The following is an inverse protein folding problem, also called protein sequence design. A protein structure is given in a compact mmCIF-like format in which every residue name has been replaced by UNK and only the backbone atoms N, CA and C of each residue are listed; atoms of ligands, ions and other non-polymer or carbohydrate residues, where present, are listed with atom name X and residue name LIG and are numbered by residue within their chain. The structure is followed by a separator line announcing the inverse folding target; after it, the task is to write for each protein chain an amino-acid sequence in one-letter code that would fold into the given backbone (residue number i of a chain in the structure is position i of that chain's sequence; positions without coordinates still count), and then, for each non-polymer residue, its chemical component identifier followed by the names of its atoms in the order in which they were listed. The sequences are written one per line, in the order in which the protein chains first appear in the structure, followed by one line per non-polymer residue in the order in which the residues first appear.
data_IF_857010478471
#
_entry.id   IF_857010478471
#
_cell.length_a   1.000
_cell.length_b   1.000
_cell.length_c   1.000
_cell.angle_alpha   90.00
_cell.angle_beta   90.00
_cell.angle_gamma   90.00
#
_symmetry.space_group_name_H-M   'P 1'
#
loop_
_entity.id
_entity.type
_entity.pdbx_description
1 polymer ?
#
# COMPACT_ATOMS: atom_id res chain seq x y z
N UNK A 1 -10.95 11.56 -35.45
CA UNK A 1 -11.47 11.06 -34.88
C UNK A 1 -10.87 10.95 -33.63
N UNK A 2 -11.16 11.74 -32.63
CA UNK A 2 -10.42 11.71 -31.49
C UNK A 2 -10.44 10.68 -30.16
N UNK A 3 -9.38 9.70 -30.33
CA UNK A 3 -9.51 8.83 -29.54
C UNK A 3 -10.18 9.27 -27.69
N UNK A 4 -10.91 8.80 -27.70
CA UNK A 4 -11.66 8.97 -26.73
C UNK A 4 -10.64 8.35 -25.08
N UNK A 5 -10.55 9.25 -24.00
CA UNK A 5 -9.77 9.12 -23.06
C UNK A 5 -10.25 8.41 -22.34
N UNK A 6 -9.26 7.48 -22.22
CA UNK A 6 -9.91 5.91 -21.14
C UNK A 6 -9.20 6.62 -19.64
N UNK A 7 -9.74 6.52 -18.62
CA UNK A 7 -9.78 6.18 -16.81
C UNK A 7 -8.70 5.55 -16.74
N UNK A 8 -8.07 5.72 -15.40
CA UNK A 8 -6.89 4.80 -15.15
C UNK A 8 -7.21 3.40 -14.80
N UNK A 9 -8.44 2.52 -14.62
CA UNK A 9 -9.23 1.49 -14.34
C UNK A 9 -9.59 1.07 -15.55
N UNK A 10 -9.97 2.10 -16.68
CA UNK A 10 -10.38 1.49 -18.29
C UNK A 10 -8.72 0.79 -18.94
N UNK A 11 -7.84 1.86 -18.71
CA UNK A 11 -6.34 1.51 -19.28
C UNK A 11 -6.19 0.19 -18.80
N UNK A 12 -5.78 0.54 -17.18
CA UNK A 12 -5.07 -0.94 -17.01
C UNK A 12 -6.09 -2.00 -17.07
N UNK A 13 -7.34 -2.49 -17.23
CA UNK A 13 -8.08 -3.39 -17.76
C UNK A 13 -7.74 -3.81 -18.51
N UNK A 14 -7.57 -2.28 -19.98
CA UNK A 14 -7.55 -2.91 -21.12
C UNK A 14 -5.81 -3.73 -21.06
N UNK A 15 -5.07 -3.00 -20.31
CA UNK A 15 -3.52 -3.68 -20.95
C UNK A 15 -3.78 -5.45 -19.90
N UNK A 16 -4.35 -5.40 -18.92
CA UNK A 16 -4.05 -7.08 -18.75
C UNK A 16 -5.51 -7.97 -19.41
N UNK A 17 -5.95 -7.45 -20.01
CA UNK A 17 -6.68 -8.28 -21.04
C UNK A 17 -6.27 -8.10 -22.79
N UNK A 18 -4.57 -8.02 -22.63
CA UNK A 18 -4.45 -7.99 -23.76
C UNK A 18 -4.30 -6.85 -24.83
N UNK A 19 -5.65 -5.73 -24.26
CA UNK A 19 -6.08 -5.08 -25.24
C UNK A 19 -5.49 -3.57 -25.41
N UNK A 20 -5.19 -3.11 -26.35
CA UNK A 20 -4.34 -1.69 -27.00
C UNK A 20 -5.24 -0.69 -25.52
N UNK A 21 -4.87 0.10 -24.99
CA UNK A 21 -5.10 1.23 -24.23
C UNK A 21 -5.16 2.63 -24.62
N UNK A 22 -5.62 3.54 -24.39
CA UNK A 22 -5.23 5.09 -25.22
C UNK A 22 -3.61 5.26 -25.08
N UNK A 23 -2.96 4.76 -24.12
CA UNK A 23 -1.63 4.98 -23.63
C UNK A 23 -0.60 3.68 -22.81
N UNK A 24 0.24 3.68 -22.38
CA UNK A 24 0.89 2.77 -21.57
C UNK A 24 0.37 3.40 -20.10
N UNK A 25 -0.46 2.41 -19.36
CA UNK A 25 -0.75 2.31 -17.97
C UNK A 25 0.83 2.63 -17.03
N UNK A 26 0.78 4.52 -16.47
CA UNK A 26 1.96 4.45 -15.19
C UNK A 26 1.14 3.84 -14.07
N UNK A 27 2.50 2.67 -13.31
CA UNK A 27 1.72 2.49 -11.83
C UNK A 27 3.22 2.81 -11.34
N UNK A 28 3.46 3.91 -10.39
CA UNK A 28 4.62 3.81 -9.46
C UNK A 28 3.97 3.84 -8.56
N UNK A 29 4.99 2.78 -7.96
CA UNK A 29 4.89 2.36 -6.01
C UNK A 29 5.40 2.86 -4.90
N UNK A 30 4.38 4.01 -4.71
CA UNK A 30 4.82 5.39 -3.65
C UNK A 30 4.71 5.11 -2.34
N UNK A 31 4.66 3.71 -2.26
CA UNK A 31 4.29 3.27 -0.32
C UNK A 31 5.29 4.37 0.41
N UNK A 32 6.19 4.14 0.84
CA UNK A 32 6.99 4.96 1.61
C UNK A 32 7.65 6.48 1.43
N UNK A 33 7.78 6.70 -0.34
CA UNK A 33 7.77 7.79 -0.23
C UNK A 33 6.57 8.91 0.00
N UNK A 34 5.68 8.69 0.56
CA UNK A 34 4.82 9.54 1.41
C UNK A 34 5.20 10.06 2.06
N UNK A 35 6.21 9.20 3.10
CA UNK A 35 6.39 10.16 4.16
C UNK A 35 7.37 11.05 4.12
N UNK A 36 8.16 10.68 2.75
CA UNK A 36 9.24 11.75 2.59
C UNK A 36 8.19 13.29 2.29
N UNK A 37 7.26 13.19 1.33
CA UNK A 37 6.34 14.06 1.24
C UNK A 37 5.96 14.74 2.01
N UNK A 38 5.50 14.36 3.13
CA UNK A 38 5.00 15.05 4.56
C UNK A 38 6.58 15.09 5.44
N UNK A 39 7.07 15.11 5.35
CA UNK A 39 8.39 15.60 6.21
C UNK A 39 8.80 14.53 7.53
N UNK A 40 7.79 13.48 7.19
CA UNK A 40 7.83 12.61 8.53
C UNK A 40 8.70 11.41 8.38
N UNK A 41 9.05 10.87 9.66
CA UNK A 41 10.07 9.43 9.85
C UNK A 41 8.33 8.53 8.93
N UNK A 42 8.86 7.46 8.38
CA UNK A 42 8.36 6.38 7.67
C UNK A 42 7.18 5.42 8.90
N UNK A 43 7.98 5.45 9.98
CA UNK A 43 7.20 4.84 11.31
C UNK A 43 6.18 5.89 11.76
N UNK A 44 6.36 6.84 11.61
CA UNK A 44 5.14 8.55 11.77
C UNK A 44 3.71 7.79 11.00
N UNK A 45 4.86 8.26 9.64
CA UNK A 45 3.33 8.44 8.87
C UNK A 45 2.55 7.10 8.48
N UNK A 46 3.08 5.92 8.36
CA UNK A 46 2.13 4.47 8.63
C UNK A 46 1.19 4.41 9.90
N UNK A 47 1.49 5.15 10.77
CA UNK A 47 0.54 5.34 12.25
C UNK A 47 -0.62 5.97 11.85
N UNK A 48 -0.51 6.51 10.90
CA UNK A 48 -1.95 7.98 10.46
C UNK A 48 -2.98 7.71 9.28
N UNK A 49 -3.66 6.56 8.88
CA UNK A 49 -4.12 6.19 7.97
C UNK A 49 -5.11 7.25 7.14
N UNK A 50 -4.95 8.33 7.28
CA UNK A 50 -6.02 9.27 6.62
C UNK A 50 -4.88 9.97 6.41
N UNK A 51 -3.46 10.17 6.61
CA UNK A 51 -2.72 10.91 6.14
C UNK A 51 -1.63 10.09 4.70
N UNK A 52 -1.46 8.78 5.46
CA UNK A 52 -1.27 7.94 4.33
C UNK A 52 -2.76 7.90 3.10
N UNK A 53 -3.73 7.97 2.91
CA UNK A 53 -4.42 7.76 2.35
C UNK A 53 -4.53 9.01 1.25
N UNK A 54 -4.59 10.46 2.14
CA UNK A 54 -4.38 11.65 1.66
C UNK A 54 -3.38 11.85 0.81
N UNK A 55 -2.15 11.48 1.18
CA UNK A 55 -0.73 12.03 0.51
C UNK A 55 -0.63 10.33 -0.91
N UNK A 56 -1.21 9.46 -0.49
CA UNK A 56 -1.63 8.60 -2.01
C UNK A 56 -2.25 9.15 -3.23
N UNK A 57 -3.36 9.92 -2.69
CA UNK A 57 -4.39 10.74 -3.47
C UNK A 57 -3.41 11.76 -4.28
N UNK A 58 -2.60 12.60 -3.46
CA UNK A 58 -1.75 13.45 -4.16
C UNK A 58 -0.87 13.35 -4.87
N UNK A 59 0.01 12.07 -4.65
CA UNK A 59 0.93 11.55 -5.40
C UNK A 59 0.16 11.29 -6.44
N UNK A 60 -1.11 10.64 -6.73
CA UNK A 60 -1.64 9.97 -7.77
C UNK A 60 -1.61 11.18 -9.09
N UNK A 61 -2.55 12.31 -8.01
CA UNK A 61 -2.45 13.26 -8.81
C UNK A 61 -1.09 14.50 -9.37
N UNK A 62 -0.38 14.08 -8.94
CA UNK A 62 1.01 14.93 -8.88
C UNK A 62 2.01 14.52 -10.07
N UNK A 63 1.83 13.01 -10.07
CA UNK A 63 2.40 12.21 -10.83
C UNK A 63 1.56 11.97 -11.90
N UNK A 64 0.61 11.89 -12.12
CA UNK A 64 -0.52 10.82 -13.26
C UNK A 64 -0.35 9.46 -13.30
N UNK A 65 -0.12 8.74 -11.98
CA UNK A 65 0.25 7.65 -12.09
C UNK A 65 -1.28 6.79 -12.46
N UNK A 66 -1.50 5.94 -12.94
CA UNK A 66 -2.72 5.32 -13.66
C UNK A 66 -3.01 4.22 -12.02
N UNK A 67 -2.20 4.19 -10.66
CA UNK A 67 -2.30 3.39 -9.71
C UNK A 67 -2.32 3.75 -8.67
N UNK A 68 -3.22 3.07 -7.27
CA UNK A 68 -3.09 3.33 -5.96
C UNK A 68 -2.78 2.07 -5.37
N UNK A 69 -1.63 2.16 -4.42
CA UNK A 69 -1.11 1.33 -3.49
C UNK A 69 -1.78 1.22 -1.89
N UNK A 70 -2.45 0.62 -1.65
CA UNK A 70 -2.95 0.37 -0.14
C UNK A 70 -1.69 -0.53 0.93
N UNK A 71 -0.35 -0.81 0.08
CA UNK A 71 0.79 -1.69 0.64
C UNK A 71 1.33 -0.41 1.37
N UNK A 72 1.43 -0.96 2.57
CA UNK A 72 2.37 -0.52 3.26
C UNK A 72 3.91 -0.42 3.78
N UNK A 73 4.15 -1.60 3.94
CA UNK A 73 5.55 -1.85 3.95
C UNK A 73 5.61 -3.21 4.30
N UNK A 74 7.05 -3.81 3.57
CA UNK A 74 7.18 -5.68 3.61
C UNK A 74 6.79 -6.67 4.58
N UNK A 75 7.64 -5.81 6.13
CA UNK A 75 7.07 -6.63 7.28
C UNK A 75 6.01 -6.43 8.04
N UNK A 76 4.82 -6.33 6.91
CA UNK A 76 3.30 -6.04 7.72
C UNK A 76 2.93 -7.32 8.51
N UNK A 77 2.60 -8.52 7.79
CA UNK A 77 2.37 -9.97 7.87
C UNK A 77 3.63 -10.05 9.15
N UNK A 78 4.99 -9.35 9.22
CA UNK A 78 5.58 -9.68 10.68
C UNK A 78 5.25 -9.80 11.40
N UNK A 79 4.73 -7.92 12.15
CA UNK A 79 4.08 -7.11 12.65
C UNK A 79 2.94 -8.33 13.10
N UNK A 80 2.06 -8.57 12.35
CA UNK A 80 0.73 -8.83 12.47
C UNK A 80 0.98 -10.39 13.11
N UNK A 81 1.68 -11.09 13.49
CA UNK A 81 2.35 -12.29 13.93
C UNK A 81 2.85 -11.89 15.28
N UNK A 82 3.23 -10.44 15.56
CA UNK A 82 3.68 -10.12 16.82
C UNK A 82 5.00 -10.05 16.74
N UNK A 83 5.70 -10.18 15.83
CA UNK A 83 7.64 -9.74 15.58
C UNK A 83 7.70 -8.51 14.97
N UNK A 84 8.45 -8.48 15.39
CA UNK A 84 9.68 -7.07 15.51
C UNK A 84 9.77 -6.42 14.04
N UNK A 85 9.24 -4.96 13.63
CA UNK A 85 9.79 -4.64 12.61
C UNK A 85 10.79 -3.45 12.81
N UNK A 86 11.73 -3.14 12.53
CA UNK A 86 12.51 -2.36 12.46
C UNK A 86 12.79 -0.95 10.99
N UNK A 87 12.14 0.41 11.78
CA UNK A 87 12.25 1.34 11.18
C UNK A 87 13.20 2.04 10.40
N UNK A 88 14.07 2.48 9.66
CA UNK A 88 15.32 3.25 9.63
C UNK A 88 14.69 4.28 8.94
N UNK A 89 15.61 5.21 8.92
CA UNK A 89 15.64 6.75 9.00
C UNK A 89 15.88 6.49 7.64
N UNK A 90 15.98 6.23 6.17
CA UNK A 90 16.29 6.46 5.28
C UNK A 90 15.98 5.27 4.35
N UNK A 91 15.35 4.23 4.61
CA UNK A 91 15.08 3.42 3.99
C UNK A 91 13.65 2.59 4.64
N UNK A 92 13.31 1.62 3.55
CA UNK A 92 11.73 0.70 3.85
C UNK A 92 12.14 -0.08 4.78
N UNK A 93 11.26 -0.39 5.94
CA UNK A 93 11.02 -1.02 7.15
C UNK A 93 11.19 -2.34 6.62
N UNK A 94 12.17 -3.09 7.41
CA UNK A 94 12.77 -4.32 7.66
C UNK A 94 12.17 -5.14 9.12
N UNK A 95 12.10 -6.47 8.67
CA UNK A 95 11.82 -7.64 9.93
C UNK A 95 12.95 -7.03 10.60
N UNK A 96 12.55 -7.85 12.30
CA UNK A 96 13.51 -7.42 13.15
C UNK A 96 13.77 -9.50 13.16
N UNK A 97 14.13 -9.65 14.23
CA UNK A 97 14.83 -10.75 14.31
C UNK A 97 13.34 -12.24 14.17
N UNK A 98 14.00 -13.18 13.54
CA UNK A 98 12.57 -14.34 13.10
C UNK A 98 12.05 -14.97 14.27
N UNK A 99 10.69 -15.15 14.63
CA UNK A 99 9.76 -15.51 15.33
C UNK A 99 9.83 -16.82 15.65
N UNK A 100 10.18 -17.81 14.29
CA UNK A 100 10.26 -18.93 14.22
C UNK A 100 11.86 -19.20 14.19
N UNK A 101 12.14 -19.96 15.13
CA UNK A 101 13.37 -20.25 15.04
C UNK A 101 14.14 -22.03 14.90
N UNK A 102 12.51 -22.79 15.24
CA UNK A 102 12.59 -24.41 14.86
C UNK A 102 11.37 -24.71 14.17
N UNK A 103 11.03 -25.60 14.41
CA UNK A 103 9.82 -26.47 13.45
C UNK A 103 8.77 -26.71 14.45
N UNK A 104 8.93 -26.81 15.36
CA UNK A 104 8.15 -26.42 16.67
C UNK A 104 7.39 -25.34 16.98
N UNK A 105 8.64 -23.97 16.76
CA UNK A 105 7.43 -22.71 16.82
C UNK A 105 6.37 -22.29 15.75
N UNK A 106 6.29 -23.38 14.59
CA UNK A 106 5.26 -23.75 13.68
C UNK A 106 4.15 -23.74 14.22
N UNK A 107 3.82 -24.92 15.25
CA UNK A 107 2.40 -25.46 15.91
C UNK A 107 2.14 -24.24 17.01
N UNK A 108 2.78 -23.40 17.37
CA UNK A 108 2.59 -22.37 18.43
C UNK A 108 2.51 -21.06 17.89
N UNK A 109 2.46 -21.13 16.47
CA UNK A 109 1.75 -19.66 15.98
C UNK A 109 0.08 -19.42 15.86
N UNK A 110 0.18 -18.36 16.60
CA UNK A 110 -1.23 -18.18 16.19
C UNK A 110 -1.67 -17.44 14.82
N UNK A 111 -2.94 -17.51 13.98
CA UNK A 111 -3.29 -16.82 13.10
C UNK A 111 -3.80 -15.41 13.50
N UNK A 112 -3.43 -14.76 13.28
CA UNK A 112 -3.79 -12.88 13.42
C UNK A 112 -5.19 -12.50 12.95
N UNK A 113 -6.01 -12.10 14.11
CA UNK A 113 -7.05 -12.00 13.83
C UNK A 113 -7.61 -10.58 13.26
N UNK A 114 -7.76 -10.30 12.48
CA UNK A 114 -7.68 -9.10 10.98
C UNK A 114 -8.70 -7.85 11.84
N UNK A 115 -9.77 -8.30 12.73
CA UNK A 115 -10.40 -7.22 13.66
C UNK A 115 -9.59 -6.81 14.81
N UNK A 116 -8.61 -7.18 15.23
CA UNK A 116 -8.03 -7.40 16.78
C UNK A 116 -6.23 -7.09 16.72
N UNK A 117 -5.65 -6.87 15.02
CA UNK A 117 -4.53 -6.81 14.86
C UNK A 117 -4.50 -4.80 14.26
N UNK A 118 -3.79 -4.22 14.98
CA UNK A 118 -3.70 -2.69 14.68
C UNK A 118 -2.79 -2.22 13.27
N UNK A 119 -1.72 -3.14 12.87
CA UNK A 119 -1.80 -2.54 11.24
C UNK A 119 -2.19 -3.26 10.27
N UNK A 120 -2.73 -4.31 10.28
CA UNK A 120 -4.18 -4.62 9.33
C UNK A 120 -5.22 -3.50 9.71
N UNK A 121 -5.61 -3.53 10.72
CA UNK A 121 -6.78 -2.90 10.55
C UNK A 121 -6.19 -1.32 10.27
N UNK A 122 -5.11 -0.69 10.71
CA UNK A 122 -4.53 0.50 9.75
C UNK A 122 -4.68 0.69 8.14
N UNK A 123 -4.35 -0.73 7.37
CA UNK A 123 -4.29 -0.92 6.07
C UNK A 123 -5.70 -1.08 5.65
N UNK A 124 -6.85 -1.99 6.15
CA UNK A 124 -8.00 -1.64 5.60
C UNK A 124 -8.47 -0.55 5.73
N UNK A 125 -8.21 0.61 6.85
CA UNK A 125 -8.62 1.57 7.16
C UNK A 125 -8.12 3.00 5.63
N UNK A 126 -7.08 2.75 5.50
CA UNK A 126 -6.44 3.64 3.78
C UNK A 126 -6.90 2.68 3.38
N UNK A 127 -7.17 1.23 2.62
CA UNK A 127 -7.74 0.77 1.57
C UNK A 127 -9.43 1.21 1.09
N UNK A 128 -9.92 1.37 2.45
CA UNK A 128 -11.24 2.04 2.14
C UNK A 128 -11.67 2.99 2.09
N UNK A 129 -10.68 4.53 2.41
CA UNK A 129 -10.50 5.43 2.45
C UNK A 129 -9.87 5.84 0.62
N UNK A 130 -9.27 5.16 0.22
CA UNK A 130 -8.95 5.08 -1.00
C UNK A 130 -10.21 4.87 -2.16
N UNK A 131 -10.53 3.53 -1.55
CA UNK A 131 -11.73 3.01 -2.54
C UNK A 131 -12.81 4.13 -2.57
N UNK A 132 -13.29 4.78 -1.53
CA UNK A 132 -14.50 6.02 -1.48
C UNK A 132 -13.80 7.16 -1.85
N UNK A 133 -12.49 7.36 -1.95
CA UNK A 133 -12.05 8.89 -2.96
C UNK A 133 -11.92 8.98 -4.24
N UNK A 134 -11.95 7.16 -5.49
CA UNK A 134 -11.29 6.83 -6.38
C UNK A 134 -12.78 6.45 -7.11
N UNK A 135 -13.92 6.06 -6.23
CA UNK A 135 -15.04 5.27 -7.09
C UNK A 135 -15.04 4.57 -8.36
N UNK A 136 -13.70 3.70 -8.36
CA UNK A 136 -13.27 2.64 -9.03
C UNK A 136 -12.98 3.59 -10.38
N UNK A 137 -12.37 4.32 -10.53
CA UNK A 137 -11.67 5.33 -11.75
C UNK A 137 -10.38 4.69 -11.83
N UNK A 138 -9.76 4.54 -10.70
CA UNK A 138 -8.04 4.26 -10.40
C UNK A 138 -8.06 2.83 -9.82
N UNK A 139 -7.58 1.75 -10.14
CA UNK A 139 -6.96 0.42 -9.79
C UNK A 139 -6.59 0.75 -8.30
#
# INVERSE_FOLDING_TARGET
MSKQTMTSMERFVASLLLKTPDKVPLCLFFSSYGAKEQQLSIKEYFKQPELVAKTQLHLQQKYKTDCLYTFSYAPLEIEAFGGEVLFSQDGPPNAGEPIIKNDLDINNLELPKISQTPCLLRTLEVTSKLKIAVKETVP
#
